data_IF_595064929680
#
_entry.id   IF_595064929680
#
_cell.length_a   1.000
_cell.length_b   1.000
_cell.length_c   1.000
_cell.angle_alpha   90.00
_cell.angle_beta   90.00
_cell.angle_gamma   90.00
#
_symmetry.space_group_name_H-M   'P 1'
#
loop_
_entity.id
_entity.type
_entity.pdbx_description
1 polymer ?
#
# COMPACT_ATOMS: atom_id res chain seq x y z
N UNK A 1 11.23 42.12 8.36
CA UNK A 1 11.21 40.84 7.36
C UNK A 1 12.03 40.80 6.00
N UNK A 2 12.86 40.19 5.85
CA UNK A 2 13.45 39.75 4.86
C UNK A 2 12.78 39.43 3.57
N UNK A 3 13.40 40.19 1.88
CA UNK A 3 12.55 39.90 0.91
C UNK A 3 12.48 38.07 0.62
N UNK A 4 13.03 37.63 1.24
CA UNK A 4 13.66 36.14 1.18
C UNK A 4 12.48 35.37 1.81
N UNK A 5 12.49 35.78 3.02
CA UNK A 5 10.98 35.72 4.17
C UNK A 5 9.85 35.79 3.61
N UNK A 6 9.86 36.40 2.98
CA UNK A 6 8.04 36.87 2.33
C UNK A 6 7.88 36.16 1.14
N UNK A 7 8.95 35.73 0.24
CA UNK A 7 9.02 34.63 -0.94
C UNK A 7 8.36 33.28 -0.20
N UNK A 8 9.64 32.95 0.74
CA UNK A 8 9.34 31.98 0.91
C UNK A 8 8.16 31.26 1.77
N UNK A 9 7.41 32.37 2.64
CA UNK A 9 6.82 31.82 3.33
C UNK A 9 5.13 32.42 2.58
N UNK A 10 5.06 32.02 1.26
CA UNK A 10 4.29 32.84 0.16
C UNK A 10 3.06 31.94 0.06
N UNK A 11 1.78 31.86 0.05
CA UNK A 11 1.09 31.12 -0.94
C UNK A 11 0.86 30.80 -2.50
N UNK A 12 1.45 32.08 -2.89
CA UNK A 12 1.73 31.22 -4.20
C UNK A 12 2.69 30.29 -4.57
N UNK A 13 4.07 30.99 -3.73
CA UNK A 13 5.31 29.59 -3.63
C UNK A 13 4.37 28.12 -3.79
N UNK A 14 3.92 27.91 -2.74
CA UNK A 14 3.02 26.87 -2.53
C UNK A 14 2.42 26.40 -3.43
N UNK A 15 1.05 26.70 -3.67
CA UNK A 15 0.58 26.42 -5.15
C UNK A 15 1.78 26.00 -6.41
N UNK A 16 2.47 27.05 -6.62
CA UNK A 16 3.27 26.34 -7.65
C UNK A 16 4.11 25.01 -7.14
N UNK A 17 4.64 24.85 -6.17
CA UNK A 17 5.08 23.33 -5.59
C UNK A 17 4.21 22.46 -5.88
N UNK A 18 3.12 22.20 -5.20
CA UNK A 18 1.86 21.38 -5.13
C UNK A 18 1.59 20.94 -7.08
N UNK A 19 1.12 22.23 -7.72
CA UNK A 19 1.77 22.04 -9.21
C UNK A 19 2.72 21.12 -9.79
N UNK A 20 3.82 21.64 -9.18
CA UNK A 20 5.00 21.04 -10.01
C UNK A 20 5.29 19.29 -9.25
N UNK A 21 4.97 19.32 -8.15
CA UNK A 21 4.76 18.07 -7.64
C UNK A 21 3.41 17.39 -8.23
N UNK A 22 2.62 17.88 -8.29
CA UNK A 22 1.54 16.83 -9.32
C UNK A 22 2.15 16.46 -10.94
N UNK A 23 2.56 17.42 -11.38
CA UNK A 23 3.40 17.31 -12.85
C UNK A 23 4.87 15.98 -12.31
N UNK A 24 5.64 16.07 -11.19
CA UNK A 24 6.33 14.84 -10.90
C UNK A 24 6.12 13.64 -10.83
N UNK A 25 4.73 13.57 -10.08
CA UNK A 25 4.01 12.36 -10.01
C UNK A 25 3.57 11.61 -11.23
N UNK A 26 2.59 12.23 -11.99
CA UNK A 26 2.02 12.16 -13.59
C UNK A 26 3.50 11.72 -14.53
N UNK A 27 4.44 11.97 -14.40
CA UNK A 27 5.85 11.99 -15.38
C UNK A 27 6.70 10.89 -14.75
N UNK A 28 6.55 10.90 -13.11
CA UNK A 28 7.03 9.92 -12.43
C UNK A 28 6.38 8.23 -12.87
N UNK A 29 5.21 8.54 -12.87
CA UNK A 29 4.24 6.94 -12.88
C UNK A 29 4.75 6.75 -14.43
N UNK A 30 4.49 7.40 -15.31
CA UNK A 30 4.52 7.25 -16.62
C UNK A 30 6.23 6.86 -16.86
N UNK A 31 7.27 7.26 -16.31
CA UNK A 31 8.47 6.36 -16.39
C UNK A 31 8.67 5.12 -15.69
N UNK A 32 7.57 4.93 -15.22
CA UNK A 32 7.79 3.30 -13.91
C UNK A 32 7.29 2.51 -15.13
N UNK A 33 6.93 2.38 -16.17
CA UNK A 33 6.50 1.69 -17.35
C UNK A 33 7.58 1.45 -17.95
N UNK A 34 8.60 2.00 -18.38
CA UNK A 34 9.86 1.85 -19.28
C UNK A 34 10.97 1.25 -17.91
N UNK A 35 11.27 2.48 -17.10
CA UNK A 35 12.29 2.25 -15.84
C UNK A 35 12.26 1.37 -14.80
N UNK A 36 11.18 0.79 -14.45
CA UNK A 36 10.91 -0.22 -13.22
C UNK A 36 9.96 0.71 -12.47
N UNK A 37 9.45 0.40 -11.02
CA UNK A 37 9.34 0.91 -9.93
C UNK A 37 10.32 2.05 -9.46
N UNK A 38 11.40 1.06 -9.02
CA UNK A 38 12.20 1.41 -8.06
C UNK A 38 13.64 2.46 -8.73
N UNK A 39 13.88 2.06 -9.89
CA UNK A 39 14.70 3.21 -10.50
C UNK A 39 13.90 4.75 -11.01
N UNK A 40 12.69 4.54 -11.12
CA UNK A 40 11.84 5.73 -11.84
C UNK A 40 11.26 6.50 -10.01
N UNK A 41 11.48 5.99 -9.29
CA UNK A 41 11.97 6.28 -7.57
C UNK A 41 13.10 6.95 -7.50
N UNK A 42 14.00 6.56 -7.82
CA UNK A 42 15.69 6.87 -7.73
C UNK A 42 15.70 8.58 -8.70
N UNK A 43 15.20 8.20 -9.88
CA UNK A 43 15.77 9.08 -10.43
C UNK A 43 14.48 10.41 -10.71
N UNK A 44 13.14 10.12 -10.14
CA UNK A 44 12.15 11.47 -9.95
C UNK A 44 11.96 11.87 -8.55
N UNK A 45 11.75 10.85 -8.21
CA UNK A 45 11.48 11.46 -6.36
C UNK A 45 12.52 11.14 -5.19
N UNK A 46 13.87 10.36 -5.58
CA UNK A 46 14.67 10.78 -4.40
C UNK A 46 16.21 11.45 -5.18
N UNK A 47 15.78 12.44 -6.25
CA UNK A 47 16.22 13.55 -7.14
C UNK A 47 16.29 15.07 -6.24
N UNK A 48 17.36 15.71 -6.77
CA UNK A 48 17.04 17.02 -6.19
C UNK A 48 16.93 17.96 -7.56
N UNK A 49 17.29 17.14 -8.83
CA UNK A 49 16.91 17.54 -10.13
C UNK A 49 17.03 16.23 -11.06
N UNK A 50 16.60 16.68 -11.81
CA UNK A 50 16.38 15.71 -12.77
C UNK A 50 16.91 16.16 -14.23
N UNK A 51 17.54 15.34 -14.71
CA UNK A 51 18.64 15.43 -16.08
C UNK A 51 17.87 14.56 -17.16
N UNK A 52 17.48 15.00 -17.82
CA UNK A 52 16.88 14.22 -19.43
C UNK A 52 15.73 13.22 -18.87
N UNK A 53 14.44 14.04 -18.10
CA UNK A 53 13.51 12.53 -18.07
C UNK A 53 13.22 11.81 -19.61
N UNK A 54 12.69 11.19 -19.06
CA UNK A 54 12.18 9.63 -19.83
C UNK A 54 10.77 10.07 -19.72
N UNK A 55 10.53 10.65 -21.23
CA UNK A 55 9.23 10.91 -21.57
C UNK A 55 8.84 10.02 -23.05
N UNK A 56 7.68 8.90 -22.87
CA UNK A 56 7.40 8.22 -24.23
C UNK A 56 8.43 7.76 -25.20
N UNK A 57 9.43 7.01 -24.34
CA UNK A 57 10.67 6.26 -24.75
C UNK A 57 11.33 7.34 -25.27
N UNK A 58 11.33 8.51 -25.33
CA UNK A 58 12.53 9.46 -25.81
C UNK A 58 13.13 10.18 -24.63
N UNK A 59 14.29 10.39 -24.29
CA UNK A 59 15.06 11.30 -23.16
C UNK A 59 14.95 12.52 -23.48
N UNK A 60 14.17 13.56 -22.71
CA UNK A 60 13.64 15.33 -23.12
C UNK A 60 15.23 15.74 -22.38
N UNK A 61 15.76 16.82 -22.98
CA UNK A 61 17.24 17.86 -22.67
C UNK A 61 16.57 18.50 -21.95
N UNK A 62 14.96 18.19 -20.64
CA UNK A 62 14.44 19.19 -20.27
C UNK A 62 15.23 18.70 -18.25
N UNK A 63 15.26 20.05 -17.94
CA UNK A 63 15.84 20.01 -16.63
C UNK A 63 14.63 20.22 -15.59
N UNK A 64 14.19 19.28 -14.84
CA UNK A 64 12.98 19.30 -13.63
C UNK A 64 13.52 19.32 -13.02
N UNK A 65 12.69 20.16 -11.79
CA UNK A 65 13.05 19.94 -10.29
C UNK A 65 12.83 18.40 -9.97
N UNK A 66 13.21 17.87 -8.76
CA UNK A 66 13.39 16.67 -8.61
C UNK A 66 12.35 16.34 -7.52
N UNK A 67 11.99 15.59 -6.88
CA UNK A 67 11.30 15.58 -5.62
C UNK A 67 11.68 15.67 -4.25
N UNK A 68 13.34 15.98 -3.69
CA UNK A 68 13.73 15.72 -2.75
C UNK A 68 13.93 17.82 -3.00
N UNK A 69 14.04 18.51 -4.35
CA UNK A 69 13.66 19.67 -4.10
C UNK A 69 12.49 20.66 -3.78
N UNK A 70 11.66 19.79 -4.76
CA UNK A 70 9.99 20.61 -4.11
C UNK A 70 9.66 19.76 -2.98
N UNK A 71 9.99 18.59 -2.52
CA UNK A 71 9.69 18.64 -1.04
C UNK A 71 10.09 19.36 0.27
N UNK A 72 11.47 19.56 -0.18
CA UNK A 72 12.47 20.29 1.33
C UNK A 72 12.07 21.96 1.11
N UNK A 73 11.82 22.06 -0.46
CA UNK A 73 11.15 23.45 -0.93
C UNK A 73 9.51 23.91 0.16
N UNK A 74 8.71 23.31 0.19
CA UNK A 74 7.07 22.93 -0.05
C UNK A 74 7.54 22.91 1.77
N UNK A 75 8.14 21.94 2.35
CA UNK A 75 8.38 21.78 3.88
C UNK A 75 9.10 23.00 4.56
N UNK A 76 9.79 23.78 4.10
CA UNK A 76 10.21 25.47 4.53
C UNK A 76 9.43 26.48 4.13
N UNK A 77 8.28 26.41 3.21
CA UNK A 77 7.44 27.11 3.25
C UNK A 77 6.60 26.99 4.17
N UNK A 78 5.78 25.80 4.18
CA UNK A 78 4.87 25.78 5.01
C UNK A 78 5.44 26.14 6.09
N UNK A 79 6.40 25.58 7.06
CA UNK A 79 7.07 25.90 8.25
C UNK A 79 6.92 27.12 8.28
N UNK A 80 7.57 27.95 7.62
CA UNK A 80 7.87 29.35 7.54
C UNK A 80 6.56 30.43 7.51
N UNK A 81 5.49 29.81 6.36
CA UNK A 81 4.25 30.00 6.72
C UNK A 81 2.87 29.94 8.00
N UNK A 82 3.36 28.63 8.68
CA UNK A 82 3.11 28.64 10.03
C UNK A 82 3.67 29.85 11.19
N UNK A 83 4.68 29.89 11.48
CA UNK A 83 5.62 30.61 12.02
C UNK A 83 5.45 31.93 12.08
N UNK A 84 5.25 32.32 10.77
CA UNK A 84 4.92 34.18 10.19
C UNK A 84 3.79 34.44 11.16
N UNK A 85 2.48 33.84 11.17
CA UNK A 85 1.41 34.24 11.99
C UNK A 85 1.55 34.46 12.98
N UNK A 86 2.34 33.58 13.94
CA UNK A 86 2.71 33.25 15.65
C UNK A 86 3.43 34.80 16.05
N UNK A 87 2.61 35.26 16.87
CA UNK A 87 2.95 35.97 18.22
C UNK A 87 3.51 35.62 18.84
N UNK A 88 4.60 34.76 18.85
CA UNK A 88 5.81 34.43 19.84
C UNK A 88 6.17 35.14 21.20
N UNK A 89 6.00 36.29 20.66
CA UNK A 89 6.58 37.20 21.80
C UNK A 89 5.13 37.70 23.31
N UNK A 90 4.38 36.69 22.66
CA UNK A 90 2.83 36.93 23.62
C UNK A 90 2.47 35.69 24.38
N UNK A 91 2.95 34.25 23.65
CA UNK A 91 2.56 33.27 24.41
C UNK A 91 3.66 32.92 24.74
N UNK A 92 2.80 32.26 26.44
CA UNK A 92 4.25 31.51 27.68
C UNK A 92 4.19 29.99 26.82
N UNK A 93 5.60 29.69 27.40
CA UNK A 93 6.18 28.52 26.38
C UNK A 93 5.24 27.32 26.89
N UNK A 94 4.65 27.17 28.68
CA UNK A 94 3.18 26.46 28.78
C UNK A 94 1.98 26.50 28.09
N UNK A 95 1.78 28.18 27.61
CA UNK A 95 0.21 27.52 27.04
C UNK A 95 0.55 27.16 25.46
N UNK A 96 1.87 26.92 24.88
CA UNK A 96 2.17 26.52 23.45
C UNK A 96 1.77 25.62 23.88
N UNK A 97 2.16 24.46 24.28
CA UNK A 97 2.68 22.97 25.16
C UNK A 97 1.04 22.42 25.45
N UNK A 98 0.69 23.23 25.82
CA UNK A 98 -1.06 23.42 26.55
C UNK A 98 -1.55 22.95 25.42
N UNK A 99 -1.21 23.83 24.17
CA UNK A 99 -2.45 23.27 23.54
C UNK A 99 -1.42 22.28 21.90
N UNK A 100 -0.62 22.14 21.85
CA UNK A 100 0.26 21.48 20.59
C UNK A 100 0.30 20.20 21.32
N UNK A 101 0.15 20.14 22.82
CA UNK A 101 0.82 18.82 23.32
C UNK A 101 -0.24 17.36 23.08
N UNK A 102 -1.83 17.99 23.67
CA UNK A 102 -2.73 17.56 23.41
C UNK A 102 -3.07 16.95 21.83
N UNK A 103 -2.90 18.07 20.63
CA UNK A 103 -2.88 17.64 19.60
C UNK A 103 -2.19 16.88 18.71
N UNK A 104 -1.13 16.99 18.92
CA UNK A 104 0.41 16.10 19.34
C UNK A 104 -0.21 14.49 18.97
N UNK A 105 -1.02 14.15 20.53
CA UNK A 105 -1.50 12.78 21.13
C UNK A 105 -2.63 12.60 20.48
N UNK A 106 -3.51 13.74 20.27
CA UNK A 106 -4.68 13.03 19.26
C UNK A 106 -4.63 12.07 18.12
N UNK A 107 -3.69 13.25 17.31
CA UNK A 107 -3.32 13.32 16.17
C UNK A 107 -2.27 11.20 16.21
N UNK A 108 -1.27 10.88 17.11
CA UNK A 108 -0.62 9.93 17.25
C UNK A 108 -2.18 8.88 17.34
N UNK A 109 -3.23 9.31 18.19
CA UNK A 109 -3.79 7.94 18.84
C UNK A 109 -4.48 7.74 17.25
N UNK A 110 -5.06 8.69 16.83
CA UNK A 110 -6.01 8.49 15.30
C UNK A 110 -5.14 7.81 14.32
N UNK A 111 -3.82 8.30 13.81
CA UNK A 111 -2.98 7.67 13.44
C UNK A 111 -2.69 5.76 13.54
N UNK A 112 -2.32 5.92 15.02
CA UNK A 112 -2.27 4.45 15.64
C UNK A 112 -3.66 3.33 15.69
N UNK A 113 -4.92 4.21 15.89
CA UNK A 113 -5.79 3.37 15.48
C UNK A 113 -6.26 3.08 14.39
N UNK A 114 -5.83 3.82 12.93
CA UNK A 114 -5.89 3.76 11.68
C UNK A 114 -4.93 2.64 11.21
N UNK A 115 -3.49 2.63 11.75
CA UNK A 115 -2.87 1.66 11.73
C UNK A 115 -2.97 0.43 11.89
N UNK A 116 -3.77 0.48 12.87
CA UNK A 116 -4.13 -1.12 13.36
C UNK A 116 -5.71 -1.64 12.94
N UNK A 117 -6.50 -0.48 12.72
CA UNK A 117 -7.68 -1.17 12.27
C UNK A 117 -8.05 -0.08 11.19
N UNK A 118 -8.13 -0.25 10.21
CA UNK A 118 -8.04 0.23 8.96
C UNK A 118 -9.40 0.60 8.58
N UNK A 119 -10.62 0.15 8.89
CA UNK A 119 -12.00 0.38 8.54
C UNK A 119 -12.30 1.48 10.47
N UNK A 120 -11.89 1.37 11.48
CA UNK A 120 -12.42 2.30 12.25
C UNK A 120 -11.88 3.59 11.84
N UNK A 121 -10.15 3.50 11.74
CA UNK A 121 -9.32 5.18 11.15
C UNK A 121 -10.46 5.63 10.52
N UNK A 122 -10.69 4.90 9.71
CA UNK A 122 -11.34 5.25 8.12
C UNK A 122 -12.78 6.34 8.82
N UNK A 123 -13.51 5.22 9.43
CA UNK A 123 -14.83 5.98 10.03
C UNK A 123 -14.20 7.00 10.62
N UNK A 124 -12.94 7.01 11.88
CA UNK A 124 -12.77 8.47 12.36
C UNK A 124 -12.05 9.63 11.37
N UNK A 125 -11.74 9.22 10.19
CA UNK A 125 -11.43 10.35 9.02
C UNK A 125 -12.57 10.78 8.90
N UNK A 126 -13.52 10.18 8.50
CA UNK A 126 -14.51 11.23 7.32
C UNK A 126 -15.48 11.71 8.69
N UNK A 127 -15.18 11.40 10.07
CA UNK A 127 -16.05 12.00 10.84
C UNK A 127 -15.43 13.10 11.19
N UNK A 128 -14.31 13.41 11.00
CA UNK A 128 -12.86 14.43 11.61
C UNK A 128 -12.94 15.30 10.19
N UNK A 129 -13.51 15.19 8.84
CA UNK A 129 -13.63 15.39 7.64
C UNK A 129 -15.01 15.85 7.76
N UNK A 130 -15.78 15.49 8.01
CA UNK A 130 -17.51 16.04 8.21
C UNK A 130 -18.06 17.33 9.31
N UNK A 131 -16.90 16.99 10.42
CA UNK A 131 -17.07 18.13 11.45
C UNK A 131 -16.03 19.17 11.07
N UNK A 132 -15.04 19.24 10.19
CA UNK A 132 -14.19 20.29 10.04
C UNK A 132 -15.06 20.50 8.71
N UNK A 133 -15.53 20.34 7.43
CA UNK A 133 -16.87 20.57 6.98
C UNK A 133 -17.54 21.30 7.79
N UNK A 134 -18.34 20.96 8.66
CA UNK A 134 -19.32 21.72 9.18
C UNK A 134 -19.04 22.85 10.08
N UNK A 135 -17.62 22.74 10.55
CA UNK A 135 -17.01 23.70 11.60
C UNK A 135 -16.90 25.28 10.37
N UNK A 136 -16.17 24.61 8.93
CA UNK A 136 -15.94 25.80 7.88
C UNK A 136 -16.96 26.52 7.45
N UNK A 137 -18.70 25.74 7.87
CA UNK A 137 -20.15 26.42 7.24
C UNK A 137 -20.74 27.25 8.34
N UNK A 138 -19.70 27.30 9.34
CA UNK A 138 -20.44 28.19 10.11
C UNK A 138 -19.72 29.62 10.44
N UNK A 139 -18.79 29.80 9.91
CA UNK A 139 -18.10 30.89 9.94
C UNK A 139 -18.63 32.49 9.48
N UNK A 140 -18.74 33.80 9.69
CA UNK A 140 -19.00 34.66 9.09
C UNK A 140 -19.26 34.79 7.50
N UNK A 141 -18.52 33.99 6.75
CA UNK A 141 -18.91 34.34 5.32
C UNK A 141 -20.11 32.92 5.13
N UNK A 142 -21.11 33.25 5.57
CA UNK A 142 -22.45 32.89 5.24
C UNK A 142 -23.28 32.32 4.19
N UNK A 143 -23.02 34.20 3.43
CA UNK A 143 -23.91 33.84 1.93
C UNK A 143 -22.86 34.89 1.29
N UNK A 144 -22.09 33.07 0.17
CA UNK A 144 -22.14 34.08 -1.28
C UNK A 144 -21.15 32.86 -1.84
N UNK A 145 -21.59 31.69 -3.00
CA UNK A 145 -21.40 31.08 -4.03
C UNK A 145 -20.01 31.57 -4.53
N UNK A 146 -18.96 32.27 -3.67
CA UNK A 146 -17.93 33.20 -4.23
C UNK A 146 -17.34 31.87 -4.96
N UNK A 147 -16.94 32.11 -6.49
CA UNK A 147 -16.27 31.05 -7.23
C UNK A 147 -14.94 30.50 -6.39
N UNK A 148 -14.55 31.85 -5.10
CA UNK A 148 -13.44 31.10 -3.77
C UNK A 148 -13.95 29.96 -3.10
N UNK A 149 -15.23 29.47 -2.81
CA UNK A 149 -15.35 28.17 -2.20
C UNK A 149 -15.60 26.85 -3.01
N UNK A 150 -14.99 26.88 -4.60
CA UNK A 150 -15.16 25.85 -5.23
C UNK A 150 -13.71 24.77 -4.89
N UNK A 151 -12.70 25.62 -4.87
CA UNK A 151 -11.23 25.27 -4.36
C UNK A 151 -11.61 23.82 -3.40
N UNK A 152 -12.11 24.68 -2.25
CA UNK A 152 -12.12 24.18 -0.80
C UNK A 152 -13.07 22.79 -0.85
N UNK A 153 -14.39 23.07 -1.89
CA UNK A 153 -15.47 22.10 -1.88
C UNK A 153 -14.44 20.55 -2.42
N UNK A 154 -13.67 21.27 -3.63
CA UNK A 154 -12.84 20.16 -4.66
C UNK A 154 -11.72 18.93 -3.86
N UNK A 155 -11.52 20.03 -2.56
CA UNK A 155 -10.36 19.18 -1.73
C UNK A 155 -10.72 18.46 -1.17
N UNK A 156 -12.01 18.58 -0.36
CA UNK A 156 -12.61 17.70 -0.07
C UNK A 156 -13.27 16.84 -0.22
N UNK A 157 -13.70 16.85 -1.50
CA UNK A 157 -14.32 15.66 -2.42
C UNK A 157 -13.17 15.03 -2.77
N UNK A 158 -11.67 15.44 -3.53
CA UNK A 158 -11.24 14.49 -3.82
C UNK A 158 -10.61 13.98 -2.09
N UNK A 159 -10.58 14.33 -0.93
CA UNK A 159 -10.08 13.70 -0.10
C UNK A 159 -10.91 12.41 0.27
N UNK A 160 -12.17 13.04 0.40
CA UNK A 160 -12.95 11.61 0.51
C UNK A 160 -13.25 11.14 -0.42
N UNK A 161 -12.66 11.00 -1.60
CA UNK A 161 -12.49 9.91 -3.21
C UNK A 161 -11.07 9.28 -2.95
N UNK A 162 -10.40 9.70 -2.30
CA UNK A 162 -8.87 8.82 -2.22
C UNK A 162 -9.24 8.31 -1.05
N UNK A 163 -9.71 8.59 0.13
CA UNK A 163 -9.72 7.53 1.73
C UNK A 163 -11.08 6.79 1.08
N UNK A 164 -12.22 7.23 0.21
CA UNK A 164 -12.87 6.03 -0.12
C UNK A 164 -12.52 4.91 -1.20
N UNK A 165 -11.50 5.25 -2.22
CA UNK A 165 -10.82 4.62 -3.00
C UNK A 165 -9.77 3.73 -2.52
N UNK A 166 -8.98 4.28 -1.11
CA UNK A 166 -8.04 3.27 -0.89
C UNK A 166 -8.73 1.89 0.35
N UNK A 167 -10.07 2.71 1.22
CA UNK A 167 -10.90 1.21 1.75
C UNK A 167 -11.29 0.22 0.46
N UNK A 168 -12.22 0.87 -0.57
CA UNK A 168 -12.35 -0.14 -1.85
C UNK A 168 -11.25 -1.33 -2.56
N UNK A 169 -10.14 -0.18 -2.43
CA UNK A 169 -8.75 -1.12 -2.66
C UNK A 169 -8.33 -2.15 -1.39
N UNK A 170 -8.12 -1.84 -0.31
CA UNK A 170 -7.86 -2.66 0.96
C UNK A 170 -9.42 -3.66 0.94
N UNK A 171 -10.43 -3.91 0.79
CA UNK A 171 -11.44 -4.54 0.59
C UNK A 171 -11.57 -5.59 -0.74
N UNK A 172 -11.48 -5.11 -1.96
CA UNK A 172 -11.38 -5.36 -3.28
C UNK A 172 -10.37 -5.80 -3.90
N UNK A 173 -9.14 -5.54 -3.56
CA UNK A 173 -8.38 -5.90 -4.25
C UNK A 173 -7.75 -7.08 -3.89
N UNK A 174 -7.38 -8.09 -5.02
CA UNK A 174 -6.62 -8.90 -5.11
C UNK A 174 -5.19 -9.34 -5.46
N UNK A 175 -4.56 -9.46 -4.39
CA UNK A 175 -2.78 -9.49 -5.67
C UNK A 175 -2.81 -11.16 -5.73
N UNK A 176 -2.04 -11.22 -7.14
CA UNK A 176 -1.30 -12.58 -7.76
C UNK A 176 -0.56 -12.07 -8.47
N UNK A 177 0.08 -13.28 -8.55
CA UNK A 177 1.62 -13.17 -9.50
C UNK A 177 1.34 -14.40 -10.44
N UNK A 178 1.93 -13.76 -11.13
CA UNK A 178 2.24 -14.82 -12.86
C UNK A 178 3.28 -14.78 -13.23
N UNK A 179 4.24 -15.90 -13.34
CA UNK A 179 5.39 -16.08 -13.37
C UNK A 179 5.15 -16.74 -14.96
N UNK A 180 5.84 -16.25 -16.01
CA UNK A 180 6.25 -17.17 -17.38
C UNK A 180 7.49 -17.31 -17.61
N UNK A 181 7.67 -18.30 -18.15
CA UNK A 181 9.16 -17.94 -19.10
C UNK A 181 8.91 -18.16 -20.21
N UNK A 182 9.78 -17.35 -21.16
CA UNK A 182 10.01 -16.96 -22.78
C UNK A 182 9.31 -18.34 -23.05
N UNK A 183 8.28 -18.13 -24.06
CA UNK A 183 7.50 -19.38 -24.63
C UNK A 183 6.43 -20.33 -23.70
N UNK A 184 6.21 -20.19 -22.36
CA UNK A 184 5.35 -20.54 -22.06
C UNK A 184 3.56 -20.03 -21.80
N UNK A 185 2.48 -20.59 -22.31
CA UNK A 185 1.49 -20.32 -21.95
C UNK A 185 0.64 -20.77 -20.93
N UNK A 186 -0.03 -19.62 -20.02
CA UNK A 186 -0.49 -20.19 -18.50
C UNK A 186 -1.70 -19.60 -18.17
N UNK A 187 -2.44 -20.13 -17.65
CA UNK A 187 -4.36 -19.98 -17.73
C UNK A 187 -4.59 -19.11 -16.09
N UNK A 188 -3.78 -20.04 -15.50
CA UNK A 188 -4.12 -19.46 -13.91
C UNK A 188 -2.51 -18.42 -13.07
N UNK A 189 -2.93 -17.82 -12.29
CA UNK A 189 -2.05 -16.90 -11.07
C UNK A 189 -2.16 -17.31 -9.65
N UNK A 190 -0.84 -17.12 -8.93
CA UNK A 190 -0.51 -17.64 -7.62
C UNK A 190 -0.66 -16.99 -6.78
N UNK A 191 -0.91 -17.43 -5.60
CA UNK A 191 -0.91 -16.62 -4.63
C UNK A 191 -0.28 -16.71 -3.26
N UNK A 192 0.98 -15.71 -3.17
CA UNK A 192 2.19 -16.37 -2.53
C UNK A 192 2.11 -16.44 -1.09
N UNK A 193 1.13 -16.40 -0.26
CA UNK A 193 1.33 -16.30 1.17
C UNK A 193 -0.23 -17.46 1.26
N UNK A 194 -0.53 -18.14 0.87
CA UNK A 194 -2.09 -19.08 0.89
C UNK A 194 -1.56 -19.93 0.15
N UNK A 195 -1.78 -21.18 0.94
CA UNK A 195 -1.05 -22.36 0.60
C UNK A 195 -2.62 -23.42 -0.14
N UNK A 196 -1.97 -24.12 -1.15
CA UNK A 196 -3.17 -24.61 -1.71
C UNK A 196 -2.73 -25.84 -2.47
N UNK A 197 -3.66 -27.32 -2.10
CA UNK A 197 -2.65 -28.84 -2.69
C UNK A 197 -3.31 -28.83 -4.44
N UNK A 198 -2.42 -28.73 -5.25
CA UNK A 198 -2.14 -28.87 -6.16
C UNK A 198 -2.41 -30.08 -7.13
N UNK A 199 -3.50 -30.44 -8.03
CA UNK A 199 -3.17 -31.77 -8.96
C UNK A 199 -2.46 -30.49 -10.17
N UNK A 200 -1.75 -30.93 -11.03
CA UNK A 200 -1.42 -30.91 -12.54
C UNK A 200 -1.60 -31.77 -13.12
N UNK A 201 -2.38 -31.91 -14.62
CA UNK A 201 -2.46 -33.14 -15.42
C UNK A 201 -1.91 -32.43 -16.98
N UNK A 202 -0.66 -32.85 -17.22
CA UNK A 202 -0.31 -32.70 -19.05
C UNK A 202 -1.63 -33.39 -19.67
N UNK A 203 -2.12 -32.22 -20.89
CA UNK A 203 -3.20 -32.73 -21.82
C UNK A 203 -2.15 -32.49 -23.03
N UNK A 204 -1.34 -32.31 -22.99
CA UNK A 204 -0.27 -32.46 -24.31
C UNK A 204 -0.62 -30.64 -24.97
N UNK A 205 0.14 -30.41 -25.72
CA UNK A 205 0.28 -28.94 -26.94
C UNK A 205 0.54 -28.09 -25.96
N UNK A 206 1.42 -27.71 -24.84
CA UNK A 206 1.98 -26.83 -23.74
C UNK A 206 0.61 -26.46 -23.54
N UNK A 207 -0.58 -27.07 -22.58
CA UNK A 207 -1.24 -27.15 -21.98
C UNK A 207 -1.51 -28.08 -20.61
N UNK A 208 -1.61 -27.70 -19.57
CA UNK A 208 -2.20 -28.04 -18.42
C UNK A 208 -3.23 -28.20 -17.80
N UNK A 209 -3.68 -28.82 -17.21
CA UNK A 209 -5.44 -29.08 -15.83
C UNK A 209 -4.81 -28.97 -15.06
N UNK A 210 -5.05 -27.85 -14.39
CA UNK A 210 -4.43 -27.61 -12.96
C UNK A 210 -6.00 -28.07 -11.90
N UNK A 211 -5.51 -28.46 -11.03
CA UNK A 211 -7.12 -28.88 -9.98
C UNK A 211 -6.52 -28.37 -8.76
N UNK A 212 -6.88 -27.19 -8.26
CA UNK A 212 -6.49 -26.87 -6.77
C UNK A 212 -7.83 -26.97 -5.46
N UNK A 213 -7.14 -27.26 -4.43
CA UNK A 213 -7.74 -27.69 -3.39
C UNK A 213 -6.94 -26.28 -2.38
N UNK A 214 -8.19 -25.72 -1.72
CA UNK A 214 -7.73 -24.69 -0.81
C UNK A 214 -7.49 -25.42 0.43
N UNK A 215 -6.70 -24.66 1.23
CA UNK A 215 -6.08 -25.04 2.55
C UNK A 215 -7.34 -24.66 3.77
N UNK A 216 -8.25 -24.01 3.66
CA UNK A 216 -9.54 -24.08 4.27
C UNK A 216 -9.96 -25.29 4.28
N UNK A 217 -10.18 -25.72 3.49
CA UNK A 217 -11.03 -27.58 2.62
C UNK A 217 -10.31 -28.49 3.29
N UNK A 218 -9.02 -28.22 2.97
CA UNK A 218 -7.53 -29.40 3.30
C UNK A 218 -7.69 -29.36 5.27
N UNK A 219 -7.75 -28.24 6.21
CA UNK A 219 -7.82 -28.02 7.50
C UNK A 219 -8.87 -28.72 8.29
N UNK A 220 -10.39 -28.62 7.13
CA UNK A 220 -11.53 -29.45 7.50
C UNK A 220 -10.79 -31.13 7.97
N UNK A 221 -10.06 -31.74 7.18
CA UNK A 221 -9.52 -33.17 7.41
C UNK A 221 -10.69 -33.78 6.62
N UNK A 222 -11.07 -35.07 6.48
CA UNK A 222 -11.41 -35.93 5.81
C UNK A 222 -11.62 -36.46 4.28
N UNK A 223 -12.83 -36.82 3.79
CA UNK A 223 -12.96 -37.12 2.39
C UNK A 223 -13.21 -36.11 1.29
N UNK A 224 -12.73 -35.88 0.24
CA UNK A 224 -13.27 -34.85 -0.70
C UNK A 224 -13.11 -35.56 -2.10
N UNK A 225 -13.99 -35.32 -3.03
CA UNK A 225 -14.17 -35.40 -4.40
C UNK A 225 -14.24 -34.05 -5.17
N UNK A 226 -13.11 -34.12 -5.61
CA UNK A 226 -12.59 -32.99 -6.86
C UNK A 226 -12.78 -33.29 -8.19
N UNK A 227 -13.94 -32.68 -8.66
CA UNK A 227 -14.59 -32.81 -10.49
C UNK A 227 -14.03 -33.42 -10.38
N UNK A 228 -12.73 -32.44 -10.87
CA UNK A 228 -11.43 -32.50 -12.19
C UNK A 228 -10.55 -33.66 -11.71
N UNK A 229 -10.56 -34.54 -11.07
CA UNK A 229 -9.62 -35.53 -10.59
C UNK A 229 -10.16 -36.77 -10.61
N UNK A 230 -9.56 -38.03 -10.86
CA UNK A 230 -10.34 -39.50 -10.98
C UNK A 230 -10.34 -40.08 -9.88
N UNK A 231 -9.95 -39.56 -8.86
CA UNK A 231 -10.00 -40.45 -7.62
C UNK A 231 -10.35 -39.70 -6.02
N UNK A 232 -10.71 -39.97 -5.04
CA UNK A 232 -11.11 -39.39 -3.78
C UNK A 232 -9.73 -38.76 -3.11
N UNK A 233 -9.64 -37.58 -2.74
CA UNK A 233 -8.70 -36.81 -2.02
C UNK A 233 -9.52 -37.26 -0.99
N UNK A 234 -8.68 -38.28 0.83
CA UNK A 234 -8.70 -38.03 2.02
C UNK A 234 -7.42 -37.19 3.06
N UNK A 235 -7.65 -36.33 3.29
CA UNK A 235 -6.76 -35.99 4.12
C UNK A 235 -6.83 -36.54 5.81
N UNK A 236 -5.43 -37.06 5.76
CA UNK A 236 -5.07 -37.89 7.07
C UNK A 236 -4.62 -37.16 8.03
N UNK A 237 -3.77 -36.39 7.53
CA UNK A 237 -2.97 -34.98 8.97
C UNK A 237 -3.28 -33.96 8.36
N UNK A 238 -3.31 -32.92 8.89
CA UNK A 238 -2.98 -31.71 8.14
C UNK A 238 -2.29 -30.42 9.66
N UNK A 239 -1.11 -29.82 9.03
CA UNK A 239 -0.81 -29.06 10.19
C UNK A 239 -0.23 -27.97 9.35
N UNK A 240 -0.53 -26.59 9.78
CA UNK A 240 -0.37 -25.35 9.23
C UNK A 240 0.91 -24.88 9.36
N UNK A 241 2.07 -25.02 10.05
CA UNK A 241 3.44 -25.22 9.86
C UNK A 241 4.23 -26.69 10.14
N UNK A 242 4.93 -27.10 9.55
CA UNK A 242 5.57 -28.31 9.96
C UNK A 242 6.88 -28.37 9.37
N UNK A 243 8.18 -28.84 10.41
CA UNK A 243 9.13 -29.02 9.48
C UNK A 243 9.53 -30.36 8.85
N UNK A 244 9.68 -30.43 7.78
CA UNK A 244 10.06 -31.43 6.80
C UNK A 244 11.38 -31.92 6.68
N UNK A 245 11.11 -33.19 7.58
CA UNK A 245 12.52 -33.77 7.48
C UNK A 245 12.74 -35.54 7.16
N UNK A 246 13.91 -35.70 6.49
CA UNK A 246 14.37 -37.06 5.92
C UNK A 246 14.14 -38.34 7.19
N UNK A 247 12.76 -38.66 6.89
CA UNK A 247 13.12 -40.07 7.74
C UNK A 247 14.46 -40.90 8.33
N UNK A 248 14.83 -41.07 9.42
CA UNK A 248 15.60 -42.13 9.56
C UNK A 248 15.30 -43.44 10.31
N UNK A 249 15.64 -44.45 9.19
CA UNK A 249 14.60 -45.51 9.85
C UNK A 249 15.36 -46.12 11.32
N UNK A 250 16.54 -45.59 11.25
CA UNK A 250 16.80 -46.30 12.62
C UNK A 250 16.39 -45.62 13.86
N UNK A 251 15.44 -44.66 13.90
CA UNK A 251 15.30 -43.59 15.20
C UNK A 251 13.27 -43.42 14.94
N UNK A 252 13.12 -43.52 13.35
CA UNK A 252 11.32 -43.55 13.11
C UNK A 252 11.36 -44.88 13.30
N UNK A 253 10.38 -45.02 14.48
CA UNK A 253 9.54 -46.68 14.67
C UNK A 253 8.27 -46.43 14.24
N UNK A 254 7.61 -45.29 13.75
CA UNK A 254 6.36 -45.17 13.23
C UNK A 254 6.65 -45.78 11.82
N UNK A 255 5.19 -46.20 11.03
CA UNK A 255 4.96 -46.46 9.46
C UNK A 255 5.63 -45.29 8.63
N UNK A 256 5.76 -45.39 7.54
CA UNK A 256 6.04 -44.23 6.60
C UNK A 256 4.80 -43.33 6.41
N UNK A 257 4.84 -41.72 6.51
CA UNK A 257 2.93 -41.51 6.41
C UNK A 257 2.81 -41.65 4.64
N UNK A 258 3.69 -41.93 3.72
CA UNK A 258 3.53 -42.34 2.28
C UNK A 258 3.70 -43.82 2.33
N UNK A 259 2.98 -44.55 1.26
CA UNK A 259 3.67 -45.71 0.47
C UNK A 259 4.25 -45.45 -0.69
N UNK A 260 4.42 -44.43 -1.01
CA UNK A 260 5.07 -44.29 -2.41
C UNK A 260 5.50 -42.89 -2.81
N UNK A 261 6.83 -42.51 -3.57
CA UNK A 261 7.14 -41.30 -4.00
C UNK A 261 7.84 -40.64 -2.98
N UNK A 262 8.14 -39.42 -3.06
CA UNK A 262 8.81 -38.37 -1.88
C UNK A 262 8.68 -38.74 -0.08
N UNK A 263 7.10 -38.38 -0.53
CA UNK A 263 6.69 -38.69 1.30
C UNK A 263 7.12 -40.00 1.98
N UNK A 264 7.50 -41.01 1.28
CA UNK A 264 7.79 -42.59 1.30
C UNK A 264 9.12 -42.21 2.85
N UNK A 265 9.74 -41.15 2.66
CA UNK A 265 11.39 -40.97 3.08
C UNK A 265 10.93 -39.35 3.87
N UNK A 266 9.71 -39.05 3.49
CA UNK A 266 9.81 -37.35 4.39
C UNK A 266 9.02 -38.10 5.79
N UNK A 267 9.08 -37.14 6.67
CA UNK A 267 8.37 -36.88 7.95
C UNK A 267 8.39 -35.56 7.94
N UNK A 268 6.98 -34.91 8.46
CA UNK A 268 6.60 -33.96 8.88
C UNK A 268 6.40 -34.10 10.16
N UNK A 269 6.68 -33.23 11.11
CA UNK A 269 7.00 -32.51 12.41
C UNK A 269 5.96 -31.22 12.68
N UNK A 270 4.81 -31.06 12.98
CA UNK A 270 3.88 -30.26 13.11
C UNK A 270 4.60 -29.22 14.12
N UNK A 271 4.86 -27.98 13.58
CA UNK A 271 5.20 -26.47 14.60
C UNK A 271 3.96 -25.63 14.98
N UNK A 272 4.28 -25.04 16.35
CA UNK A 272 3.22 -23.74 16.72
C UNK A 272 3.00 -22.98 14.99
N UNK A 273 1.78 -22.67 15.33
CA UNK A 273 1.51 -20.96 14.80
C UNK A 273 2.83 -19.91 14.58
N UNK A 274 3.55 -19.62 13.88
CA UNK A 274 3.88 -18.18 14.18
C UNK A 274 2.97 -17.07 13.89
N UNK A 275 3.01 -16.39 15.16
CA UNK A 275 2.41 -14.94 15.21
C UNK A 275 3.04 -14.13 14.34
#
# INVERSE_FOLDING_TARGET
MSRVLKILSSLRLTVTLLALGIMLVFFGTLAQVHEGTWNAQKLYFQSWIITNPLLYHRRWPVILPGGYLIGTVLVVNLLLAHFKGANWRQRNVMQVLAHHVPLLALVFVATYVAVRSPFIGMGLFLVLLAADLWVSRQGPLKDTYTGKKLGINFTHIGVVMLLLGQLATDQLAVETHLTFREGEKRSWSEKHRESELVFLKDLGADQEQVVAISESVLARKGEMRAEKVPFVVRVKDYALNGNVRRRAPMMDTNPPPATQGAGAELMVEPLAPVN
#
